data_IF_988396613186
#
_entry.id   IF_988396613186
#
_cell.length_a   1.000
_cell.length_b   1.000
_cell.length_c   1.000
_cell.angle_alpha   90.00
_cell.angle_beta   90.00
_cell.angle_gamma   90.00
#
_symmetry.space_group_name_H-M   'P 1'
#
loop_
_entity.id
_entity.type
_entity.pdbx_description
1 polymer ?
#
# COMPACT_ATOMS: atom_id res chain seq x y z
N UNK A 1 -4.14 39.34 12.78
CA UNK A 1 -3.67 38.55 12.56
C UNK A 1 -4.51 37.26 13.15
N UNK A 2 -5.45 36.54 12.82
CA UNK A 2 -6.23 35.84 13.39
C UNK A 2 -5.06 34.43 12.45
N UNK A 3 -4.47 33.73 14.12
CA UNK A 3 -4.00 32.60 14.10
C UNK A 3 -4.40 31.67 13.80
N UNK A 4 -4.04 30.93 12.30
CA UNK A 4 -5.24 29.59 12.45
C UNK A 4 -4.38 28.88 12.91
N UNK A 5 -5.07 28.70 14.07
CA UNK A 5 -5.25 26.91 15.09
C UNK A 5 -4.89 25.97 13.98
N UNK A 6 -3.92 25.27 14.42
CA UNK A 6 -3.53 23.91 13.80
C UNK A 6 -4.22 23.58 14.50
N UNK A 7 -5.09 22.66 13.40
CA UNK A 7 -5.57 21.43 13.73
C UNK A 7 -4.68 20.32 13.76
N UNK A 8 -4.13 20.39 14.94
CA UNK A 8 -3.18 18.86 14.64
C UNK A 8 -4.26 18.56 15.97
N UNK A 9 -5.18 17.36 14.96
CA UNK A 9 -6.09 16.73 15.90
C UNK A 9 -5.50 15.78 16.98
N UNK A 10 -5.54 15.32 17.82
CA UNK A 10 -4.77 14.44 18.87
C UNK A 10 -5.45 13.03 17.95
N UNK A 11 -4.77 12.96 16.63
CA UNK A 11 -4.81 11.25 16.42
C UNK A 11 -3.66 10.12 17.45
N UNK A 12 -4.85 10.08 18.11
CA UNK A 12 -4.29 8.84 19.28
C UNK A 12 -3.33 8.15 18.42
N UNK A 13 -1.91 8.07 19.13
CA UNK A 13 -0.80 7.58 18.23
C UNK A 13 -0.63 6.08 18.52
N UNK A 14 -1.41 5.85 17.53
CA UNK A 14 -0.94 4.11 17.39
C UNK A 14 0.41 3.72 17.78
N UNK A 15 1.13 2.88 19.02
CA UNK A 15 1.96 2.76 19.51
C UNK A 15 2.32 1.32 19.35
N UNK A 16 2.87 0.95 18.21
CA UNK A 16 3.14 -0.38 18.36
C UNK A 16 3.93 -1.03 19.08
N UNK A 17 4.17 -1.93 19.92
CA UNK A 17 5.15 -3.19 20.25
C UNK A 17 6.24 -3.13 18.94
N UNK A 18 7.31 -3.83 19.45
CA UNK A 18 8.39 -4.20 18.51
C UNK A 18 8.14 -4.93 17.74
N UNK A 19 7.47 -6.62 18.51
CA UNK A 19 6.63 -7.34 17.92
C UNK A 19 5.95 -7.33 16.88
N UNK A 20 4.98 -6.21 17.58
CA UNK A 20 3.80 -6.08 16.60
C UNK A 20 4.21 -5.46 15.20
N UNK A 21 5.46 -4.88 15.29
CA UNK A 21 6.35 -4.23 14.08
C UNK A 21 7.10 -5.33 13.14
N UNK A 22 7.28 -6.03 13.66
CA UNK A 22 8.10 -7.40 13.49
C UNK A 22 6.82 -8.14 12.59
N UNK A 23 5.58 -8.52 13.50
CA UNK A 23 4.26 -9.22 12.68
C UNK A 23 4.21 -8.68 11.68
N UNK A 24 3.79 -7.45 11.68
CA UNK A 24 3.02 -6.04 10.43
C UNK A 24 3.92 -6.02 9.23
N UNK A 25 5.67 -6.29 9.38
CA UNK A 25 6.83 -6.59 8.12
C UNK A 25 6.43 -7.86 7.84
N UNK A 26 6.71 -8.67 8.33
CA UNK A 26 6.66 -9.91 7.96
C UNK A 26 5.32 -10.38 7.41
N UNK A 27 3.97 -10.33 7.53
CA UNK A 27 2.49 -9.82 7.08
C UNK A 27 2.62 -9.34 5.59
N UNK A 28 3.13 -7.92 5.67
CA UNK A 28 3.32 -7.01 4.77
C UNK A 28 4.59 -8.25 3.75
N UNK A 29 5.46 -9.29 3.89
CA UNK A 29 5.95 -9.33 2.97
C UNK A 29 5.70 -10.69 2.62
N UNK A 30 4.86 -11.21 3.20
CA UNK A 30 3.92 -12.66 3.17
C UNK A 30 2.67 -11.81 1.81
N UNK A 31 2.25 -10.80 2.23
CA UNK A 31 1.45 -10.13 1.26
C UNK A 31 2.13 -9.67 -0.61
N UNK A 32 3.36 -9.16 -0.53
CA UNK A 32 3.83 -9.08 -1.29
C UNK A 32 4.15 -9.80 -2.52
N UNK A 33 4.86 -11.08 -1.38
CA UNK A 33 4.68 -12.27 -2.04
C UNK A 33 3.73 -13.07 -2.89
N UNK A 34 2.68 -12.83 -2.36
CA UNK A 34 1.15 -13.13 -2.56
C UNK A 34 0.77 -12.58 -4.50
N UNK A 35 1.21 -11.40 -3.83
CA UNK A 35 0.54 -10.33 -5.00
C UNK A 35 1.54 -10.67 -6.10
N UNK A 36 2.63 -11.02 -5.94
CA UNK A 36 4.22 -11.34 -7.05
C UNK A 36 3.85 -13.21 -7.50
N UNK A 37 2.87 -13.64 -7.15
CA UNK A 37 2.29 -15.35 -7.37
C UNK A 37 0.94 -14.49 -8.47
N UNK A 38 0.40 -13.75 -8.22
CA UNK A 38 -1.15 -13.64 -8.83
C UNK A 38 -0.32 -12.84 -10.15
N UNK A 39 0.62 -12.09 -10.17
CA UNK A 39 1.31 -11.20 -11.71
C UNK A 39 1.86 -12.21 -12.36
N UNK A 40 2.46 -11.65 -13.51
CA UNK A 40 3.55 -12.22 -14.00
C UNK A 40 4.82 -11.74 -13.88
N UNK A 41 5.92 -12.35 -13.82
CA UNK A 41 7.15 -11.95 -13.32
C UNK A 41 7.75 -10.84 -13.41
N UNK A 42 7.13 -10.36 -14.44
CA UNK A 42 7.50 -8.75 -14.80
C UNK A 42 7.12 -7.95 -14.37
N UNK A 43 6.32 -8.22 -12.92
CA UNK A 43 5.93 -7.10 -12.43
C UNK A 43 6.90 -6.79 -11.12
N UNK A 44 7.17 -5.95 -10.84
CA UNK A 44 7.99 -5.83 -9.35
C UNK A 44 7.35 -5.32 -8.34
N UNK A 45 7.39 -5.77 -6.84
CA UNK A 45 6.58 -5.62 -5.62
C UNK A 45 7.34 -5.43 -5.04
N UNK A 46 7.23 -4.20 -4.11
CA UNK A 46 7.59 -3.73 -2.73
C UNK A 46 6.91 -3.67 -1.94
N UNK A 47 7.54 -3.38 -0.36
CA UNK A 47 6.88 -2.91 0.64
C UNK A 47 7.55 -2.39 1.93
N UNK A 48 7.17 -1.63 2.18
CA UNK A 48 7.64 -0.27 3.44
C UNK A 48 6.97 -0.42 4.38
N UNK A 49 7.57 0.31 5.26
CA UNK A 49 6.72 0.16 6.80
C UNK A 49 8.11 1.90 7.09
N UNK A 50 6.55 2.57 7.07
CA UNK A 50 7.43 3.94 7.71
C UNK A 50 6.78 4.57 9.13
N UNK A 51 7.58 5.06 9.87
CA UNK A 51 6.96 5.35 10.94
C UNK A 51 5.91 6.84 11.07
N UNK A 52 5.11 7.41 10.80
CA UNK A 52 4.55 8.77 10.52
C UNK A 52 4.10 9.05 12.08
N UNK A 53 3.44 9.96 12.06
CA UNK A 53 2.98 11.25 13.10
C UNK A 53 1.58 10.39 13.77
N UNK A 54 1.16 9.80 12.96
CA UNK A 54 -0.26 9.26 13.56
C UNK A 54 0.35 7.91 13.89
N UNK A 55 1.48 7.09 13.91
CA UNK A 55 2.02 5.19 13.91
C UNK A 55 2.39 4.94 12.84
N UNK A 56 2.79 3.86 12.74
CA UNK A 56 3.22 2.86 11.88
C UNK A 56 2.38 2.58 10.92
N UNK A 57 2.96 3.16 9.68
CA UNK A 57 2.24 2.81 8.11
C UNK A 57 2.88 1.89 7.38
N UNK A 58 2.25 0.74 6.92
CA UNK A 58 2.79 -0.11 5.75
C UNK A 58 2.77 0.41 4.53
N UNK A 59 2.84 0.23 3.55
CA UNK A 59 2.78 0.57 2.16
C UNK A 59 3.40 -0.47 1.27
N UNK A 60 2.71 -0.88 0.13
CA UNK A 60 2.80 -2.12 -0.57
C UNK A 60 2.83 -1.53 -2.28
N UNK A 61 3.64 -1.18 -2.63
CA UNK A 61 3.99 -0.67 -3.93
C UNK A 61 3.95 -1.88 -4.86
N UNK A 62 3.42 -1.69 -6.22
CA UNK A 62 3.52 -2.86 -7.53
C UNK A 62 4.35 -1.66 -8.90
N UNK A 63 5.25 -2.34 -9.22
CA UNK A 63 5.59 -1.63 -10.48
C UNK A 63 5.43 -2.28 -11.53
N UNK A 64 4.59 -1.95 -12.40
CA UNK A 64 4.18 -2.84 -13.72
C UNK A 64 5.47 -1.82 -14.97
N UNK A 65 5.43 -3.36 -15.67
CA UNK A 65 6.97 -3.34 -16.95
C UNK A 65 6.73 -1.86 -17.41
N UNK A 66 4.84 -1.76 -18.00
CA UNK A 66 4.33 -0.42 -18.35
C UNK A 66 3.79 0.83 -17.59
N UNK A 67 3.66 1.52 -17.62
CA UNK A 67 2.82 2.50 -16.53
C UNK A 67 3.48 2.96 -15.04
N UNK A 68 2.63 3.64 -14.58
CA UNK A 68 3.11 4.25 -12.95
C UNK A 68 2.88 3.25 -11.92
N UNK A 69 3.18 3.24 -10.88
CA UNK A 69 3.80 2.05 -10.03
C UNK A 69 2.46 2.61 -9.30
N UNK A 70 1.67 1.21 -9.06
CA UNK A 70 0.14 1.66 -8.14
C UNK A 70 0.80 0.88 -6.64
N UNK A 71 0.40 1.88 -5.39
CA UNK A 71 0.67 1.43 -4.53
C UNK A 71 -0.60 1.98 -3.36
N UNK A 72 -0.80 0.42 -2.35
CA UNK A 72 -1.75 0.79 -1.42
C UNK A 72 -0.76 1.17 0.40
N UNK A 73 -1.63 1.95 0.97
CA UNK A 73 -1.38 2.29 2.15
C UNK A 73 -2.06 1.19 3.25
N UNK A 74 -1.58 0.76 4.21
CA UNK A 74 -2.48 0.33 5.34
C UNK A 74 -1.55 0.50 6.65
N UNK A 75 -2.70 1.45 6.99
CA UNK A 75 -2.06 1.83 8.74
C UNK A 75 -3.09 1.29 9.28
N UNK A 76 -2.31 0.64 10.55
CA UNK A 76 -2.95 -0.05 11.81
C UNK A 76 -3.47 0.91 12.86
N UNK A 77 -4.79 1.09 12.89
CA UNK A 77 -5.66 2.22 13.87
C UNK A 77 -5.69 1.60 15.64
N UNK A 78 -5.10 0.64 15.71
CA UNK A 78 -4.70 -0.49 17.21
C UNK A 78 -4.16 -1.36 16.84
N UNK A 79 -3.46 -2.14 17.73
CA UNK A 79 -2.66 -2.80 18.50
C UNK A 79 -3.13 -4.35 17.73
N UNK A 80 -4.07 -4.41 17.62
CA UNK A 80 -4.98 -5.66 17.01
C UNK A 80 -4.36 -5.99 15.76
N UNK A 81 -5.44 -4.65 15.21
CA UNK A 81 -5.00 -4.32 13.85
C UNK A 81 -3.52 -4.31 13.08
N UNK A 82 -2.42 -4.12 14.17
CA UNK A 82 -1.00 -4.31 13.61
C UNK A 82 -0.72 -5.80 12.91
N UNK A 83 -1.84 -6.77 13.16
CA UNK A 83 -1.43 -8.03 12.50
C UNK A 83 -2.66 -8.09 10.95
N UNK A 84 -1.88 -8.48 9.91
CA UNK A 84 -2.81 -8.56 8.85
C UNK A 84 -3.17 -10.16 8.70
N UNK A 85 -4.47 -10.33 9.09
CA UNK A 85 -5.06 -12.00 8.71
C UNK A 85 -4.73 -12.21 7.24
N UNK A 86 -4.83 -13.73 7.20
CA UNK A 86 -4.55 -14.47 5.82
C UNK A 86 -5.53 -13.90 4.84
N UNK A 87 -6.81 -13.81 5.21
CA UNK A 87 -8.02 -13.46 4.42
C UNK A 87 -7.33 -11.96 4.03
N UNK A 88 -7.27 -11.05 4.73
CA UNK A 88 -6.94 -9.52 4.57
C UNK A 88 -5.51 -9.65 3.34
N UNK A 89 -4.57 -10.49 3.57
CA UNK A 89 -3.56 -10.29 3.05
C UNK A 89 -3.95 -10.78 1.54
N UNK A 90 -4.39 -11.87 1.23
CA UNK A 90 -5.27 -12.25 -0.16
C UNK A 90 -5.77 -10.89 -0.73
N UNK A 91 -6.81 -10.41 -0.39
CA UNK A 91 -7.41 -9.00 -0.32
C UNK A 91 -7.19 -8.12 -0.80
N UNK A 92 -5.83 -8.00 0.01
CA UNK A 92 -4.64 -6.99 -0.04
C UNK A 92 -4.08 -7.11 -1.61
N UNK A 93 -3.03 -8.60 -2.09
CA UNK A 93 -2.62 -9.05 -2.44
C UNK A 93 -3.27 -8.94 -4.11
N UNK A 94 -4.76 -9.32 -3.96
CA UNK A 94 -5.62 -9.15 -5.10
C UNK A 94 -6.05 -7.30 -5.52
N UNK A 95 -6.52 -6.87 -4.23
CA UNK A 95 -6.78 -5.33 -5.38
C UNK A 95 -5.63 -4.82 -5.55
N UNK A 96 -4.35 -4.67 -5.30
CA UNK A 96 -3.16 -4.04 -6.19
C UNK A 96 -2.55 -5.16 -7.39
N UNK A 97 -3.05 -6.05 -7.23
CA UNK A 97 -3.05 -6.81 -8.44
C UNK A 97 -3.61 -6.62 -9.45
N UNK A 98 -4.85 -6.59 -8.97
CA UNK A 98 -5.93 -5.93 -9.91
C UNK A 98 -5.84 -4.57 -10.61
N UNK A 99 -5.27 -3.84 -9.43
CA UNK A 99 -4.89 -2.53 -9.93
C UNK A 99 -3.81 -1.87 -10.83
N UNK A 100 -2.44 -2.88 -10.54
CA UNK A 100 -1.34 -3.13 -11.28
C UNK A 100 -1.77 -3.62 -13.02
N UNK A 101 -2.95 -4.74 -13.04
CA UNK A 101 -3.21 -5.08 -14.25
C UNK A 101 -3.98 -4.24 -15.03
N UNK A 102 -4.43 -3.62 -14.18
CA UNK A 102 -5.84 -2.34 -14.90
C UNK A 102 -4.65 -1.30 -15.35
N UNK A 103 -3.92 -0.30 -14.98
CA UNK A 103 -3.19 0.32 -14.91
C UNK A 103 -2.17 -0.37 -16.72
N UNK A 104 -1.93 -1.71 -16.60
CA UNK A 104 -1.09 -2.10 -17.71
C UNK A 104 -2.08 -2.18 -19.01
N UNK A 105 -3.26 -2.50 -18.59
CA UNK A 105 -4.31 -2.72 -19.80
C UNK A 105 -4.96 -0.86 -20.46
N UNK A 106 -4.84 -0.24 -19.33
CA UNK A 106 -5.01 1.63 -19.83
C UNK A 106 -3.85 1.86 -20.73
N UNK A 107 -2.36 1.49 -20.46
CA UNK A 107 -1.34 1.83 -21.27
C UNK A 107 -1.17 1.43 -22.50
N UNK A 108 -2.25 0.10 -22.46
CA UNK A 108 -1.69 -1.07 -23.67
C UNK A 108 -3.69 -0.92 -24.78
N UNK A 109 -4.09 -0.55 -24.18
CA UNK A 109 -5.42 -0.30 -24.62
C UNK A 109 -5.51 1.14 -24.83
N UNK A 110 -5.36 2.27 -24.22
CA UNK A 110 -5.67 3.35 -24.44
C UNK A 110 -4.23 3.77 -25.69
N UNK A 111 -4.27 3.67 -26.59
CA UNK A 111 -4.44 4.60 -27.93
C UNK A 111 -4.54 6.13 -27.48
N UNK A 112 -2.99 6.65 -27.23
CA UNK A 112 -3.40 8.53 -26.80
C UNK A 112 -3.80 8.65 -27.78
N UNK A 113 -5.09 9.12 -28.32
CA UNK A 113 -5.62 10.51 -28.63
C UNK A 113 -5.21 11.88 -28.20
N UNK A 114 -4.52 12.15 -28.38
CA UNK A 114 -3.92 13.63 -27.73
C UNK A 114 -4.90 14.12 -27.52
N UNK A 115 -5.54 14.51 -26.36
CA UNK A 115 -6.03 15.43 -26.14
C UNK A 115 -5.66 16.50 -26.38
N UNK A 116 -5.21 17.37 -27.05
CA UNK A 116 -4.76 18.41 -27.09
C UNK A 116 -5.91 19.36 -26.93
N UNK A 117 -5.48 20.73 -26.44
CA UNK A 117 -5.77 21.65 -25.98
C UNK A 117 -6.81 22.09 -24.81
#
# INVERSE_FOLDING_TARGET
MYGNTSFGGDTEKVTLTPEQRQTLREDLASVAARTRDLLPGEFVVGSEISDGEAGPRATIAVQPPVGSVVSAGYAPEDPESATITADERDDLAQGIAASAALQVKQVMGDDPTPTAQ
#
